data_IF_744066229684
#
_entry.id   IF_744066229684
#
_cell.length_a   1.000
_cell.length_b   1.000
_cell.length_c   1.000
_cell.angle_alpha   90.00
_cell.angle_beta   90.00
_cell.angle_gamma   90.00
#
_symmetry.space_group_name_H-M   'P 1'
#
loop_
_entity.id
_entity.type
_entity.pdbx_description
1 polymer ?
#
# COMPACT_ATOMS: atom_id res chain seq x y z
N UNK A 1 6.50 -20.48 5.47
CA UNK A 1 6.04 -19.29 5.72
C UNK A 1 6.02 -18.19 6.14
N UNK A 2 6.90 -17.55 5.67
CA UNK A 2 7.52 -15.99 6.35
C UNK A 2 6.23 -15.09 6.24
N UNK A 3 5.73 -14.48 7.26
CA UNK A 3 4.51 -13.75 7.24
C UNK A 3 5.32 -12.22 6.69
N UNK A 4 5.11 -11.90 5.53
CA UNK A 4 5.23 -10.54 4.84
C UNK A 4 5.12 -9.83 6.49
N UNK A 5 5.94 -9.05 7.01
CA UNK A 5 5.49 -7.77 8.11
C UNK A 5 4.57 -6.87 7.56
N UNK A 6 4.25 -6.75 6.40
CA UNK A 6 3.26 -5.55 5.91
C UNK A 6 2.04 -6.07 5.81
N UNK A 7 1.55 -5.27 5.95
CA UNK A 7 -0.12 -5.48 6.79
C UNK A 7 -0.90 -4.21 5.73
N UNK A 8 -1.75 -4.41 5.20
CA UNK A 8 -2.86 -3.65 4.37
C UNK A 8 -4.09 -3.43 4.77
N UNK A 9 -4.36 -1.93 5.22
CA UNK A 9 -5.70 -1.91 5.95
C UNK A 9 -6.40 -0.60 5.72
N UNK A 10 -7.67 -0.72 5.10
CA UNK A 10 -8.52 0.35 5.53
C UNK A 10 -8.91 1.36 6.96
N UNK A 11 -8.49 2.42 7.33
CA UNK A 11 -8.93 2.82 8.65
C UNK A 11 -9.71 4.23 8.76
N UNK A 12 -10.26 4.50 9.26
CA UNK A 12 -10.74 6.26 9.60
C UNK A 12 -9.47 6.42 10.64
N UNK A 13 -9.02 7.72 10.76
CA UNK A 13 -7.75 8.41 11.96
C UNK A 13 -9.04 9.03 12.82
N UNK A 14 -8.83 8.94 13.95
CA UNK A 14 -9.76 9.29 14.69
C UNK A 14 -8.89 10.65 16.16
N UNK A 15 -7.13 10.25 16.36
CA UNK A 15 -6.74 10.72 16.97
C UNK A 15 -5.46 11.17 16.49
N UNK A 16 -4.36 11.77 17.05
CA UNK A 16 -2.94 12.15 17.02
C UNK A 16 -2.79 12.02 18.31
N UNK A 17 -1.41 11.85 18.79
CA UNK A 17 -0.33 12.50 19.79
C UNK A 17 1.21 12.48 19.41
N UNK A 18 2.30 13.06 19.85
CA UNK A 18 3.36 12.39 19.64
C UNK A 18 3.78 11.99 21.18
N UNK A 19 4.45 11.18 20.64
CA UNK A 19 4.62 10.09 21.80
C UNK A 19 5.97 9.74 22.72
N UNK A 20 7.37 9.71 21.52
CA UNK A 20 8.21 10.15 21.92
C UNK A 20 9.08 11.16 20.84
N UNK A 21 10.10 12.20 21.38
CA UNK A 21 10.79 12.88 20.53
C UNK A 21 10.57 13.63 18.99
N UNK A 22 10.00 12.38 18.55
CA UNK A 22 9.64 12.71 16.77
C UNK A 22 8.67 11.46 16.49
N UNK A 23 8.21 10.32 17.36
CA UNK A 23 7.71 9.84 16.79
C UNK A 23 5.87 10.17 16.68
N UNK A 24 5.12 10.70 15.63
CA UNK A 24 3.29 10.75 15.44
C UNK A 24 2.75 9.46 15.84
N UNK A 25 1.67 9.34 17.07
CA UNK A 25 0.73 7.99 17.27
C UNK A 25 -0.76 8.53 16.33
N UNK A 26 -0.69 7.83 15.64
CA UNK A 26 -2.90 8.17 15.23
C UNK A 26 -2.87 6.78 15.71
N UNK A 27 -4.35 7.18 16.61
CA UNK A 27 -5.23 6.75 16.86
C UNK A 27 -6.05 6.30 15.56
N UNK A 28 -6.69 4.71 15.39
CA UNK A 28 -7.40 4.68 13.86
C UNK A 28 -8.61 3.84 14.64
N UNK A 29 -9.71 3.92 13.75
CA UNK A 29 -10.82 2.83 14.10
C UNK A 29 -10.39 1.96 12.39
N UNK A 30 -9.91 0.93 12.92
CA UNK A 30 -9.76 0.16 10.99
C UNK A 30 -11.33 -0.32 11.16
N UNK A 31 -11.55 -0.19 9.65
CA UNK A 31 -12.27 -0.59 8.94
C UNK A 31 -12.50 -1.59 7.87
N UNK A 32 -11.31 -2.26 7.65
CA UNK A 32 -10.79 -3.70 7.18
C UNK A 32 -9.32 -3.98 6.73
N UNK A 33 -9.49 -5.32 6.69
CA UNK A 33 -8.11 -5.48 6.48
C UNK A 33 -7.88 -6.25 5.89
N UNK A 34 -7.10 -6.43 4.93
CA UNK A 34 -6.94 -6.74 3.09
C UNK A 34 -5.80 -7.97 3.20
N UNK A 35 -4.66 -7.44 4.08
CA UNK A 35 -3.28 -8.23 4.33
C UNK A 35 -3.01 -8.17 5.30
N UNK A 36 -2.60 -9.20 5.97
CA UNK A 36 -2.39 -9.01 7.34
C UNK A 36 -2.27 -10.29 8.49
N UNK A 37 -2.35 -9.55 9.78
CA UNK A 37 -1.76 -10.60 11.09
C UNK A 37 -3.91 -10.48 11.41
N UNK A 38 -4.39 -11.59 11.94
CA UNK A 38 -5.74 -12.01 12.19
C UNK A 38 -5.76 -10.94 13.75
N UNK A 39 -5.62 -9.66 13.85
CA UNK A 39 -5.99 -9.03 14.54
C UNK A 39 -6.07 -7.26 14.24
N UNK A 40 -6.79 -6.71 14.90
CA UNK A 40 -7.29 -5.33 14.84
C UNK A 40 -5.96 -4.28 15.12
N UNK A 41 -5.65 -3.48 14.59
CA UNK A 41 -4.81 -2.36 14.23
C UNK A 41 -5.58 -1.26 14.73
N UNK A 42 -5.08 -0.74 16.18
CA UNK A 42 -5.35 0.34 16.78
C UNK A 42 -4.99 1.45 16.37
N UNK A 43 -3.47 1.66 16.04
CA UNK A 43 -2.85 2.52 15.89
C UNK A 43 -1.56 2.83 15.26
N UNK A 44 -1.29 3.08 14.00
CA UNK A 44 -0.40 3.68 13.62
C UNK A 44 0.70 4.69 13.70
N UNK A 45 1.81 4.40 13.32
CA UNK A 45 3.16 5.22 13.74
C UNK A 45 3.84 6.22 12.63
N UNK A 46 4.89 7.07 12.81
CA UNK A 46 5.51 7.47 11.74
C UNK A 46 5.87 8.80 12.23
N UNK A 47 7.47 8.63 11.69
CA UNK A 47 8.19 10.10 12.29
C UNK A 47 7.02 11.32 12.01
N UNK A 48 7.74 12.48 12.86
CA UNK A 48 6.85 13.89 13.18
C UNK A 48 7.17 14.63 11.89
N UNK A 49 8.62 14.46 11.12
CA UNK A 49 8.56 15.61 10.16
C UNK A 49 8.76 14.61 8.73
N UNK A 50 8.49 15.41 7.68
CA UNK A 50 8.36 15.20 6.37
C UNK A 50 10.24 14.68 6.11
N UNK A 51 11.16 15.22 6.54
CA UNK A 51 12.79 15.15 6.18
C UNK A 51 13.35 13.71 7.05
N UNK A 52 12.55 12.90 8.26
CA UNK A 52 12.29 11.66 8.95
C UNK A 52 11.40 10.82 7.89
N UNK A 53 10.77 11.14 6.62
CA UNK A 53 9.89 10.30 6.00
C UNK A 53 8.71 10.37 6.73
N UNK A 54 8.08 11.48 7.23
CA UNK A 54 6.75 11.30 8.18
C UNK A 54 5.74 11.49 7.21
N UNK A 55 4.64 10.92 7.95
CA UNK A 55 3.36 11.71 7.01
C UNK A 55 2.56 12.22 8.27
N UNK A 56 1.91 13.25 7.35
CA UNK A 56 0.73 13.66 8.18
C UNK A 56 -1.04 13.50 7.81
N UNK A 57 -1.33 12.98 8.70
CA UNK A 57 -2.63 12.24 8.79
C UNK A 57 -3.78 12.86 9.15
N UNK A 58 -5.04 13.24 7.86
CA UNK A 58 -6.42 14.65 8.61
C UNK A 58 -7.13 13.72 9.71
N UNK A 59 -7.84 13.77 10.75
CA UNK A 59 -8.45 13.48 11.73
C UNK A 59 -10.09 13.64 10.62
N UNK A 60 -10.65 12.50 11.07
CA UNK A 60 -11.78 12.12 10.12
C UNK A 60 -11.71 11.93 8.96
N UNK A 61 -10.95 11.32 8.82
CA UNK A 61 -10.55 10.85 7.08
C UNK A 61 -10.23 9.32 6.88
N UNK A 62 -10.57 8.56 5.94
CA UNK A 62 -9.81 7.07 5.65
C UNK A 62 -9.00 7.40 4.46
N UNK A 63 -8.34 5.95 4.86
CA UNK A 63 -6.99 5.72 4.01
C UNK A 63 -7.02 3.96 4.02
N UNK A 64 -6.34 4.21 2.81
CA UNK A 64 -5.72 2.83 2.66
C UNK A 64 -4.02 2.90 3.11
N UNK A 65 -3.72 2.39 3.98
CA UNK A 65 -2.59 2.19 4.55
C UNK A 65 -1.48 0.67 3.87
N UNK A 66 -0.68 0.95 3.38
CA UNK A 66 0.43 -0.14 3.63
C UNK A 66 1.59 0.19 4.51
N UNK A 67 1.62 -0.25 5.56
CA UNK A 67 2.45 -0.56 6.63
C UNK A 67 2.91 -1.35 7.29
N UNK A 68 4.31 -1.64 7.76
CA UNK A 68 5.00 -2.70 8.42
C UNK A 68 5.20 -2.76 9.48
N UNK A 69 4.52 -4.24 10.24
CA UNK A 69 4.19 -4.48 11.19
C UNK A 69 5.27 -5.12 12.12
N UNK A 70 5.19 -4.35 13.33
CA UNK A 70 6.60 -4.53 14.27
C UNK A 70 6.42 -4.68 15.57
N UNK A 71 6.33 -5.55 16.42
CA UNK A 71 5.99 -5.89 17.77
C UNK A 71 4.77 -5.47 18.11
N UNK A 72 3.96 -5.63 17.32
CA UNK A 72 2.35 -5.66 17.26
C UNK A 72 2.11 -3.89 16.91
N UNK A 73 3.00 -3.19 16.45
CA UNK A 73 2.90 -1.77 16.09
C UNK A 73 2.78 -1.77 14.88
N UNK A 74 2.00 -0.86 13.79
CA UNK A 74 2.25 -0.64 12.78
C UNK A 74 2.98 0.61 12.21
N UNK A 75 3.76 0.70 11.59
CA UNK A 75 4.83 1.88 11.20
C UNK A 75 4.32 2.07 9.24
N UNK A 76 4.17 3.33 9.38
CA UNK A 76 3.99 3.95 7.69
C UNK A 76 5.29 5.11 7.77
N UNK A 77 5.37 5.14 6.34
CA UNK A 77 6.49 6.75 6.04
C UNK A 77 6.36 6.58 4.43
N UNK A 78 6.46 7.72 4.38
CA UNK A 78 6.33 8.76 3.28
C UNK A 78 6.28 7.93 1.92
N UNK A 79 7.12 7.37 1.55
CA UNK A 79 7.46 6.56 0.86
C UNK A 79 6.41 5.21 0.35
N UNK A 80 5.67 5.23 1.68
CA UNK A 80 4.20 3.65 1.67
C UNK A 80 3.05 4.44 1.26
N UNK A 81 2.27 3.35 0.90
CA UNK A 81 0.75 4.06 0.24
C UNK A 81 -0.05 4.32 1.25
N UNK A 82 -0.15 5.59 1.20
CA UNK A 82 -1.00 5.89 2.65
C UNK A 82 -2.17 7.84 1.84
N UNK A 83 -2.94 6.57 0.76
CA UNK A 83 -3.98 7.48 -0.14
C UNK A 83 -4.90 7.53 0.76
N UNK A 84 -5.65 8.43 0.79
CA UNK A 84 -6.89 9.09 1.34
C UNK A 84 -8.22 7.85 0.43
N UNK A 85 -9.04 7.37 0.73
CA UNK A 85 -9.96 6.08 0.45
C UNK A 85 -10.77 6.57 -0.91
N UNK A 86 -10.95 7.86 -0.81
CA UNK A 86 -12.14 9.06 -1.88
C UNK A 86 -11.27 8.84 -3.61
N UNK A 87 -9.37 9.10 -3.00
CA UNK A 87 -8.79 9.27 -3.62
C UNK A 87 -8.55 8.10 -5.05
N UNK A 88 -8.72 6.60 -4.48
CA UNK A 88 -9.19 5.60 -5.14
C UNK A 88 -9.70 5.50 -6.32
N UNK A 89 -9.20 4.94 -7.33
CA UNK A 89 -9.93 4.83 -8.58
C UNK A 89 -11.47 3.61 -8.57
N UNK A 90 -12.53 3.72 -8.80
CA UNK A 90 -13.19 1.91 -8.75
C UNK A 90 -12.79 0.71 -9.05
N UNK A 91 -11.12 0.91 -10.05
CA UNK A 91 -10.88 -0.31 -9.96
C UNK A 91 -9.80 -0.50 -8.98
N UNK A 92 -9.00 0.33 -8.25
CA UNK A 92 -8.66 -0.29 -7.20
C UNK A 92 -9.00 -0.47 -6.35
N UNK A 93 -10.25 0.66 -5.91
CA UNK A 93 -10.96 -0.19 -4.64
C UNK A 93 -11.49 -1.92 -4.97
N UNK A 94 -12.12 -2.15 -6.42
CA UNK A 94 -12.28 -3.71 -6.59
C UNK A 94 -11.07 -4.72 -6.33
N UNK A 95 -9.98 -3.95 -7.42
CA UNK A 95 -9.15 -4.77 -7.12
C UNK A 95 -8.36 -5.76 -5.82
N UNK A 96 -8.52 -4.81 -4.72
CA UNK A 96 -8.22 -5.07 -3.28
C UNK A 96 -8.61 -6.06 -2.39
N UNK A 97 -9.99 -6.36 -3.24
CA UNK A 97 -10.65 -7.71 -3.22
C UNK A 97 -10.33 -9.05 -3.38
N UNK A 98 -10.30 -8.82 -4.57
CA UNK A 98 -10.14 -9.69 -5.92
C UNK A 98 -8.76 -10.30 -6.86
N UNK A 99 -8.31 -9.25 -6.79
CA UNK A 99 -7.15 -9.19 -8.15
C UNK A 99 -5.96 -9.28 -7.43
N UNK A 100 -5.59 -8.21 -6.81
CA UNK A 100 -3.83 -8.11 -6.07
C UNK A 100 -3.32 -9.11 -5.69
N UNK A 101 -4.26 -10.27 -4.85
CA UNK A 101 -3.73 -11.67 -4.07
C UNK A 101 -3.45 -12.39 -5.41
N UNK A 102 -3.77 -12.61 -6.34
CA UNK A 102 -3.64 -13.22 -7.17
C UNK A 102 -2.33 -12.82 -8.32
N UNK A 103 -1.82 -11.56 -8.40
CA UNK A 103 -0.88 -10.92 -8.70
C UNK A 103 0.30 -10.62 -8.00
N UNK A 104 0.42 -11.48 -6.61
CA UNK A 104 1.55 -11.41 -5.52
C UNK A 104 3.01 -12.04 -6.57
N UNK A 105 2.18 -13.19 -6.99
CA UNK A 105 3.59 -13.85 -7.60
C UNK A 105 4.41 -12.78 -9.22
N UNK A 106 3.53 -12.20 -9.11
CA UNK A 106 4.14 -11.51 -10.36
C UNK A 106 5.06 -10.30 -9.90
N UNK A 107 5.53 -9.74 -10.99
CA UNK A 107 6.84 -8.37 -10.60
C UNK A 107 6.46 -6.98 -11.34
N UNK A 108 5.95 -6.12 -10.86
CA UNK A 108 5.71 -5.01 -11.82
C UNK A 108 7.28 -4.18 -11.62
N UNK A 109 7.49 -4.09 -13.05
CA UNK A 109 8.66 -3.63 -13.38
C UNK A 109 9.00 -2.42 -13.80
N UNK A 110 9.46 -1.26 -13.26
CA UNK A 110 9.22 0.43 -13.61
C UNK A 110 10.26 0.47 -14.80
N UNK A 111 9.34 1.02 -15.86
CA UNK A 111 10.84 1.92 -16.55
C UNK A 111 10.54 3.03 -17.01
N UNK A 112 12.16 3.59 -16.08
CA UNK A 112 12.52 4.51 -15.30
C UNK A 112 12.96 5.35 -16.41
N UNK A 113 13.63 4.76 -17.64
CA UNK A 113 14.59 5.04 -18.92
C UNK A 113 13.83 4.68 -19.87
N UNK A 114 14.33 4.57 -21.33
CA UNK A 114 14.37 4.13 -22.62
C UNK A 114 15.42 3.69 -22.66
N UNK A 115 16.40 2.92 -23.26
CA UNK A 115 15.03 1.73 -23.40
C UNK A 115 14.79 0.54 -22.00
N UNK A 116 13.29 0.72 -22.05
CA UNK A 116 12.91 -0.45 -20.87
C UNK A 116 13.76 -1.08 -20.68
N UNK A 117 13.98 -2.20 -19.46
CA UNK A 117 14.24 -3.75 -19.43
C UNK A 117 13.49 -4.46 -20.02
N UNK A 118 14.22 -5.51 -20.25
CA UNK A 118 13.28 -6.39 -21.01
C UNK A 118 12.38 -7.65 -20.55
N UNK A 119 11.29 -7.45 -20.87
CA UNK A 119 10.23 -8.29 -19.60
C UNK A 119 10.57 -9.62 -19.58
N UNK A 120 10.65 -10.15 -18.19
CA UNK A 120 11.06 -11.25 -18.14
C UNK A 120 9.25 -12.08 -17.83
N UNK A 121 8.76 -13.18 -17.94
CA UNK A 121 7.88 -13.54 -18.37
C UNK A 121 6.99 -13.71 -16.93
N UNK A 122 7.29 -13.45 -16.16
CA UNK A 122 6.68 -13.31 -14.74
C UNK A 122 6.54 -11.75 -14.13
N UNK A 123 6.36 -10.93 -15.48
CA UNK A 123 6.75 -9.91 -15.00
C UNK A 123 5.64 -8.88 -15.74
N UNK A 124 5.58 -7.80 -15.18
CA UNK A 124 4.46 -6.74 -16.36
C UNK A 124 5.17 -5.45 -15.81
N UNK A 125 5.69 -4.22 -17.56
CA UNK A 125 6.39 -3.47 -17.64
C UNK A 125 5.14 -2.13 -16.90
N UNK A 126 5.70 -1.63 -16.01
CA UNK A 126 5.16 0.12 -15.60
C UNK A 126 5.67 0.69 -16.56
N UNK A 127 5.27 1.14 -17.67
CA UNK A 127 5.38 2.37 -18.69
C UNK A 127 5.08 3.65 -18.46
N UNK A 128 3.93 3.92 -17.83
CA UNK A 128 2.91 4.84 -17.95
C UNK A 128 3.09 5.69 -16.38
N UNK A 129 5.04 6.37 -16.23
CA UNK A 129 5.25 6.88 -15.86
C UNK A 129 4.38 8.95 -15.81
N UNK A 130 3.44 9.18 -14.48
CA UNK A 130 3.09 10.34 -15.11
C UNK A 130 1.40 10.26 -15.87
N UNK A 131 0.98 8.64 -16.66
CA UNK A 131 -0.31 8.71 -16.79
C UNK A 131 -0.79 8.12 -16.10
N UNK A 132 -2.57 8.03 -15.95
CA UNK A 132 -4.02 7.43 -15.38
C UNK A 132 -3.94 6.42 -15.63
N UNK A 133 -3.27 5.42 -16.67
CA UNK A 133 -3.60 4.37 -17.24
C UNK A 133 -3.61 3.21 -15.87
N UNK A 134 -2.51 3.34 -15.33
CA UNK A 134 -1.88 2.18 -14.07
C UNK A 134 -2.99 1.97 -13.29
N UNK A 135 -4.27 3.10 -13.31
CA UNK A 135 -4.90 3.41 -12.04
C UNK A 135 -5.89 2.09 -12.20
N UNK A 136 -6.57 1.84 -13.39
CA UNK A 136 -7.01 0.30 -13.10
C UNK A 136 -6.77 -1.21 -13.40
N UNK A 137 -5.70 -1.38 -14.17
CA UNK A 137 -5.09 -1.89 -14.17
C UNK A 137 -4.56 -2.91 -12.96
N UNK A 138 -4.17 -4.34 -13.33
CA UNK A 138 -3.59 -5.49 -11.96
C UNK A 138 -2.58 -5.99 -13.34
N UNK A 139 -1.61 -6.28 -12.27
CA UNK A 139 -0.51 -7.08 -12.76
C UNK A 139 -0.89 -8.77 -12.13
N UNK A 140 -1.21 -9.96 -13.26
CA UNK A 140 -1.88 -10.86 -13.10
C UNK A 140 -1.62 -11.60 -13.60
N UNK A 141 -1.05 -13.25 -12.23
CA UNK A 141 -0.42 -14.53 -12.87
C UNK A 141 -1.54 -15.14 -13.78
N UNK A 142 -1.15 -15.57 -15.10
CA UNK A 142 -2.11 -16.57 -15.91
C UNK A 142 -1.42 -17.94 -15.12
N UNK A 143 -2.45 -18.46 -16.33
CA UNK A 143 -2.12 -20.40 -15.41
C UNK A 143 -1.39 -20.38 -16.40
N UNK A 144 -0.30 -20.49 -17.36
CA UNK A 144 0.73 -20.62 -17.92
C UNK A 144 1.90 -20.06 -17.24
N UNK A 145 1.78 -19.47 -16.17
CA UNK A 145 3.00 -19.01 -15.28
C UNK A 145 3.03 -17.74 -15.37
N UNK A 146 2.56 -16.76 -16.50
CA UNK A 146 3.09 -15.58 -17.41
C UNK A 146 2.39 -14.36 -16.69
N UNK A 147 2.84 -13.29 -16.43
CA UNK A 147 2.08 -12.10 -15.71
C UNK A 147 1.70 -10.87 -16.66
N UNK A 148 0.73 -10.79 -17.00
CA UNK A 148 -0.31 -9.54 -17.82
C UNK A 148 -1.14 -8.74 -17.54
N UNK A 149 -1.09 -7.36 -17.59
CA UNK A 149 -1.74 -6.29 -17.33
C UNK A 149 -3.31 -6.74 -17.60
N UNK A 150 -4.18 -6.64 -16.65
CA UNK A 150 -6.05 -6.97 -16.20
C UNK A 150 -6.82 -5.81 -15.38
#
# INVERSE_FOLDING_TARGET
MAFSKQSLIRAKVVGVKLVSGNILKYDIQQIKMFKGPDRVIHAIFTASSPAACGVTLEINKEYLFIGMLETGRMYITLCGYNLPWEDLSAGQKKNLNHRYQSGCDCKVIHCISLPCPTSATDACLWTDWGTDNGRNLACIKRRDGTCEWK
#
